data_IF_519043787880
#
_entry.id   IF_519043787880
#
_cell.length_a   1.000
_cell.length_b   1.000
_cell.length_c   1.000
_cell.angle_alpha   90.00
_cell.angle_beta   90.00
_cell.angle_gamma   90.00
#
_symmetry.space_group_name_H-M   'P 1'
#
loop_
_entity.id
_entity.type
_entity.pdbx_description
1 polymer ?
#
# COMPACT_ATOMS: atom_id res chain seq x y z
N UNK A 1 7.30 10.09 10.51
CA UNK A 1 6.40 9.51 9.60
C UNK A 1 6.80 8.46 9.92
N UNK A 2 5.91 7.09 9.78
CA UNK A 2 5.64 5.27 9.95
C UNK A 2 6.58 5.04 9.05
N UNK A 3 8.24 4.49 8.92
CA UNK A 3 8.81 4.18 7.68
C UNK A 3 7.69 3.11 6.64
N UNK A 4 7.56 2.07 7.55
CA UNK A 4 6.78 0.69 6.94
C UNK A 4 5.67 0.49 6.14
N UNK A 5 4.78 1.89 5.80
CA UNK A 5 3.79 2.69 4.77
C UNK A 5 4.46 2.60 3.65
N UNK A 6 5.66 3.34 3.44
CA UNK A 6 6.37 3.94 2.69
C UNK A 6 7.49 2.95 1.80
N UNK A 7 8.64 2.21 2.71
CA UNK A 7 9.39 1.35 2.74
C UNK A 7 9.36 -0.29 3.57
N UNK A 8 9.99 -1.01 2.58
CA UNK A 8 10.27 -2.48 2.68
C UNK A 8 11.02 -2.29 4.14
N UNK A 9 10.99 -1.93 5.29
CA UNK A 9 10.97 -1.94 6.60
C UNK A 9 10.16 -2.69 7.71
N UNK A 10 10.44 -3.64 8.51
CA UNK A 10 9.84 -4.22 9.43
C UNK A 10 8.97 -3.18 10.58
N UNK A 11 9.79 -2.16 10.91
CA UNK A 11 9.21 -1.24 11.69
C UNK A 11 9.97 -0.16 11.59
N UNK A 12 9.59 0.72 12.72
CA UNK A 12 10.59 2.17 13.18
C UNK A 12 10.20 2.90 12.30
N UNK A 13 10.21 4.44 12.74
CA UNK A 13 10.23 5.47 12.28
C UNK A 13 11.44 6.42 12.14
N UNK A 14 11.68 7.56 11.27
CA UNK A 14 12.26 8.96 11.23
C UNK A 14 11.54 10.02 11.57
N UNK A 15 12.35 10.66 12.49
CA UNK A 15 12.27 12.26 12.39
C UNK A 15 13.20 13.13 11.93
N UNK A 16 13.40 14.07 11.33
CA UNK A 16 13.43 15.05 10.61
C UNK A 16 13.84 16.28 10.93
N UNK A 17 14.90 17.07 11.18
CA UNK A 17 14.46 18.15 11.74
C UNK A 17 14.90 19.59 10.21
N UNK A 18 14.23 20.20 9.97
CA UNK A 18 14.54 20.39 8.35
C UNK A 18 16.18 21.38 8.67
N UNK A 19 16.15 22.35 9.62
CA UNK A 19 16.53 23.32 10.25
C UNK A 19 17.96 22.92 10.74
N UNK A 20 18.33 21.65 11.02
CA UNK A 20 19.19 21.08 12.11
C UNK A 20 19.11 21.34 13.43
N UNK A 21 18.25 22.51 13.51
CA UNK A 21 17.64 22.65 15.38
C UNK A 21 17.56 20.79 15.73
N UNK A 22 18.52 20.40 16.52
CA UNK A 22 18.14 19.01 17.01
C UNK A 22 17.28 19.71 18.31
N UNK A 23 16.37 18.26 18.53
CA UNK A 23 15.04 18.41 19.16
C UNK A 23 16.39 18.27 20.50
N UNK A 24 15.62 19.24 21.87
CA UNK A 24 15.94 19.39 23.00
C UNK A 24 16.09 17.95 23.59
N UNK A 25 17.31 17.52 24.36
CA UNK A 25 18.06 16.31 25.28
C UNK A 25 17.20 15.25 25.41
N UNK A 26 15.90 14.82 25.38
CA UNK A 26 15.17 14.17 25.84
C UNK A 26 14.49 12.97 25.39
N UNK A 27 15.32 12.97 23.83
CA UNK A 27 14.58 11.87 22.84
C UNK A 27 15.51 10.80 23.20
N UNK A 28 15.22 9.51 23.93
CA UNK A 28 16.33 8.79 24.17
C UNK A 28 15.23 7.76 23.15
N UNK A 29 16.44 7.00 22.99
CA UNK A 29 15.92 5.70 21.79
C UNK A 29 15.68 4.64 22.85
N UNK A 30 14.51 4.50 22.64
CA UNK A 30 14.34 3.21 23.68
C UNK A 30 15.19 1.49 23.26
N UNK A 31 15.11 1.13 24.22
CA UNK A 31 16.20 -0.80 23.42
C UNK A 31 14.96 -1.29 22.28
N UNK A 32 15.95 -1.77 21.73
CA UNK A 32 14.73 -2.65 20.30
C UNK A 32 14.63 -3.52 21.38
N UNK A 33 13.15 -3.50 20.66
CA UNK A 33 12.17 -4.98 20.60
C UNK A 33 12.19 -6.03 19.81
N UNK A 34 12.40 -7.73 19.93
CA UNK A 34 11.61 -8.33 19.08
C UNK A 34 10.63 -8.98 19.77
N UNK A 35 9.44 -8.74 19.10
CA UNK A 35 8.34 -9.42 19.65
C UNK A 35 7.40 -9.87 18.65
N UNK A 36 6.10 -9.83 19.09
CA UNK A 36 5.95 -11.10 17.73
C UNK A 36 5.18 -10.33 16.87
N UNK A 37 4.78 -8.56 17.04
CA UNK A 37 4.83 -8.53 15.93
C UNK A 37 5.55 -8.13 15.00
N UNK A 38 7.13 -7.67 15.22
CA UNK A 38 8.29 -7.86 14.71
C UNK A 38 8.28 -8.97 13.72
N UNK A 39 8.10 -10.36 14.45
CA UNK A 39 8.63 -11.80 14.04
C UNK A 39 7.73 -11.90 13.23
N UNK A 40 6.29 -11.86 12.89
CA UNK A 40 5.17 -11.86 12.19
C UNK A 40 5.30 -11.51 10.97
N UNK A 41 5.55 -10.31 11.08
CA UNK A 41 5.68 -9.50 9.93
C UNK A 41 6.94 -9.26 8.90
N UNK A 42 8.07 -9.32 9.69
CA UNK A 42 9.29 -10.08 9.37
C UNK A 42 9.16 -11.30 8.04
N UNK A 43 8.75 -12.46 8.61
CA UNK A 43 8.53 -13.26 8.02
C UNK A 43 7.26 -13.44 6.60
N UNK A 44 6.43 -12.49 7.05
CA UNK A 44 5.56 -12.03 6.07
C UNK A 44 5.84 -11.45 4.78
N UNK A 45 6.94 -10.10 4.92
CA UNK A 45 7.68 -9.63 4.41
C UNK A 45 8.92 -10.74 3.36
N UNK A 46 9.25 -11.29 4.26
CA UNK A 46 9.94 -13.20 3.30
C UNK A 46 8.88 -13.76 2.31
N UNK A 47 8.02 -14.16 3.15
CA UNK A 47 7.02 -15.36 2.07
C UNK A 47 6.30 -14.37 1.15
N UNK A 48 6.17 -13.18 1.05
CA UNK A 48 5.74 -12.20 0.08
C UNK A 48 6.50 -11.82 -1.40
N UNK A 49 7.58 -11.79 -0.41
CA UNK A 49 9.08 -11.44 -1.56
C UNK A 49 9.15 -12.83 -2.47
N UNK A 50 9.35 -13.93 -1.58
CA UNK A 50 9.27 -15.61 -2.32
C UNK A 50 8.05 -15.34 -3.65
N UNK A 51 7.01 -15.24 -2.94
CA UNK A 51 5.47 -15.24 -3.67
C UNK A 51 6.11 -14.70 -5.18
N UNK A 52 6.11 -13.61 -4.56
CA UNK A 52 6.16 -12.37 -5.98
C UNK A 52 7.38 -12.69 -7.15
N UNK A 53 8.68 -12.41 -6.11
CA UNK A 53 9.47 -13.14 -7.37
C UNK A 53 9.62 -14.20 -7.67
N UNK A 54 9.18 -15.45 -7.03
CA UNK A 54 9.76 -16.37 -7.46
C UNK A 54 8.81 -17.92 -7.66
N UNK A 55 7.40 -16.97 -7.22
CA UNK A 55 5.94 -17.40 -7.34
C UNK A 55 6.06 -18.97 -6.61
N UNK A 56 6.69 -18.55 -5.24
CA UNK A 56 7.11 -19.52 -4.08
C UNK A 56 5.53 -19.61 -3.26
N UNK A 57 5.16 -20.54 -2.65
CA UNK A 57 4.01 -20.61 -1.75
C UNK A 57 2.98 -20.12 -1.63
N UNK A 58 1.83 -19.49 -1.07
CA UNK A 58 0.93 -18.93 -0.92
C UNK A 58 0.19 -17.54 -0.54
N UNK A 59 -0.36 -16.90 -1.26
CA UNK A 59 -0.80 -15.14 -0.46
C UNK A 59 -1.73 -15.92 0.92
N UNK A 60 -2.37 -16.49 1.14
CA UNK A 60 -2.59 -16.99 2.24
C UNK A 60 -2.05 -17.04 3.01
N UNK A 61 -0.29 -17.57 3.12
CA UNK A 61 0.30 -17.54 4.21
C UNK A 61 1.01 -16.38 5.08
N UNK A 62 1.17 -15.55 3.99
CA UNK A 62 2.48 -13.71 4.40
C UNK A 62 0.55 -13.84 4.93
N UNK A 63 0.00 -13.56 3.85
CA UNK A 63 -1.65 -12.55 4.52
C UNK A 63 -1.56 -12.91 6.02
N UNK A 64 -2.23 -13.95 6.50
CA UNK A 64 -2.39 -14.51 7.84
C UNK A 64 -1.26 -13.74 8.76
N UNK A 65 -0.19 -13.74 7.77
CA UNK A 65 0.92 -13.36 9.23
C UNK A 65 1.10 -11.68 9.13
N UNK A 66 0.53 -10.74 8.32
CA UNK A 66 0.50 -9.39 7.78
C UNK A 66 -0.60 -8.96 9.07
N UNK A 67 -1.82 -9.70 9.05
CA UNK A 67 -2.98 -9.58 9.91
C UNK A 67 -2.75 -9.77 11.32
N UNK A 68 -1.80 -11.41 11.80
CA UNK A 68 -1.74 -11.28 13.09
C UNK A 68 0.16 -10.35 13.60
N UNK A 69 0.45 -9.80 12.32
CA UNK A 69 1.09 -8.68 12.98
C UNK A 69 0.45 -7.58 13.19
N UNK A 70 -0.27 -7.30 12.50
CA UNK A 70 -1.64 -5.98 13.34
C UNK A 70 -1.99 -5.88 14.39
N UNK A 71 -2.51 -7.11 14.41
CA UNK A 71 -2.98 -7.32 15.31
C UNK A 71 -2.48 -7.64 17.22
N UNK A 72 -0.84 -7.80 16.65
CA UNK A 72 -0.15 -8.08 17.47
C UNK A 72 0.05 -6.42 18.24
N UNK A 73 0.58 -5.57 17.36
CA UNK A 73 0.62 -4.02 17.02
C UNK A 73 -0.30 -3.53 17.92
N UNK A 74 -2.17 -3.61 17.82
CA UNK A 74 -2.52 -2.77 17.95
C UNK A 74 -2.50 -3.61 19.91
N UNK A 75 -2.18 -4.72 20.08
CA UNK A 75 -2.76 -5.28 21.52
C UNK A 75 -1.07 -4.35 22.17
N UNK A 76 -0.07 -4.80 21.60
CA UNK A 76 1.21 -4.68 22.35
C UNK A 76 1.52 -2.62 22.24
N UNK A 77 1.11 -2.12 21.60
CA UNK A 77 1.57 -0.78 21.55
C UNK A 77 2.11 0.01 22.73
N UNK A 78 3.41 -0.04 22.92
CA UNK A 78 4.20 0.56 23.90
C UNK A 78 5.00 1.51 22.83
N UNK A 79 4.67 2.79 23.40
CA UNK A 79 5.02 3.83 22.98
C UNK A 79 7.31 4.59 23.10
N UNK A 80 7.31 3.26 23.14
CA UNK A 80 9.41 3.31 23.13
C UNK A 80 10.03 1.90 22.92
N UNK A 81 9.84 1.34 21.51
CA UNK A 81 10.82 0.51 21.08
C UNK A 81 11.81 1.78 19.74
N UNK A 82 12.86 0.78 19.99
CA UNK A 82 13.51 1.65 18.71
C UNK A 82 13.61 0.26 17.31
N UNK A 83 13.74 1.44 16.56
CA UNK A 83 13.45 0.66 14.40
C UNK A 83 14.88 -0.78 14.99
N UNK A 84 13.96 -2.04 14.58
CA UNK A 84 15.17 -3.12 14.94
C UNK A 84 16.14 -2.84 13.60
N UNK A 85 17.63 -3.70 14.22
CA UNK A 85 18.72 -4.05 13.79
C UNK A 85 18.06 -4.13 12.26
N UNK A 86 17.57 -5.15 11.87
CA UNK A 86 17.35 -5.69 10.43
C UNK A 86 16.67 -4.30 9.70
N UNK A 87 15.56 -3.30 10.22
CA UNK A 87 15.10 -2.12 9.53
C UNK A 87 16.16 -0.96 9.15
N UNK A 88 17.18 -0.97 10.22
CA UNK A 88 18.35 -0.21 10.03
C UNK A 88 18.97 -0.39 8.85
N UNK A 89 19.34 -1.95 8.76
CA UNK A 89 20.47 -2.60 7.62
C UNK A 89 19.75 -2.65 6.51
N UNK A 90 18.18 -2.49 6.81
CA UNK A 90 17.66 -2.31 5.12
C UNK A 90 17.38 -1.34 4.98
N UNK A 91 17.45 0.29 5.72
CA UNK A 91 17.46 1.87 5.60
C UNK A 91 18.99 1.83 4.95
N UNK A 92 19.96 1.59 5.30
CA UNK A 92 21.22 1.97 4.79
C UNK A 92 21.69 1.05 3.62
N UNK A 93 20.38 -0.01 2.81
CA UNK A 93 21.25 -0.62 1.56
C UNK A 93 19.97 0.12 0.89
N UNK A 94 18.90 0.53 1.03
CA UNK A 94 17.74 1.20 0.10
C UNK A 94 18.13 1.99 -0.76
N UNK A 95 18.05 1.85 -2.20
CA UNK A 95 17.52 2.62 -3.24
C UNK A 95 17.12 3.64 -3.46
N UNK A 96 16.44 4.61 -2.73
CA UNK A 96 15.78 5.13 -2.41
C UNK A 96 15.01 6.07 -3.88
N UNK A 97 16.09 6.09 -4.97
CA UNK A 97 16.27 6.83 -6.00
C UNK A 97 15.42 5.67 -6.99
N UNK A 98 16.03 4.55 -7.02
CA UNK A 98 15.18 3.41 -7.68
C UNK A 98 14.19 3.46 -7.38
N UNK A 99 13.71 3.22 -6.10
CA UNK A 99 11.87 3.20 -5.86
C UNK A 99 11.26 4.14 -5.75
N UNK A 100 12.18 5.55 -6.24
CA UNK A 100 11.09 6.70 -6.68
C UNK A 100 10.64 6.57 -8.22
N UNK A 101 11.74 6.07 -9.03
CA UNK A 101 11.80 6.09 -10.53
C UNK A 101 10.99 4.67 -10.61
N UNK A 102 10.94 3.72 -9.92
CA UNK A 102 10.23 2.24 -9.78
C UNK A 102 8.30 2.51 -9.83
N UNK A 103 8.39 3.38 -9.10
CA UNK A 103 6.89 3.70 -8.52
C UNK A 103 6.37 4.57 -9.86
N UNK A 104 7.25 5.52 -9.86
CA UNK A 104 6.83 6.77 -11.18
C UNK A 104 6.37 5.89 -11.96
N UNK A 105 7.45 4.99 -12.98
CA UNK A 105 7.23 4.61 -13.88
C UNK A 105 5.53 3.46 -14.04
N UNK A 106 5.73 2.82 -12.94
CA UNK A 106 4.41 2.05 -12.43
C UNK A 106 3.24 2.67 -12.46
N UNK A 107 2.93 3.78 -11.58
CA UNK A 107 1.86 5.19 -11.85
C UNK A 107 1.74 5.27 -13.18
N UNK A 108 2.69 6.04 -14.19
CA UNK A 108 2.36 6.10 -15.56
C UNK A 108 1.93 5.03 -16.56
N UNK A 109 2.33 4.09 -16.26
CA UNK A 109 2.13 2.03 -16.90
C UNK A 109 0.75 2.12 -16.47
N UNK A 110 0.92 2.08 -15.47
CA UNK A 110 -1.01 1.72 -15.04
C UNK A 110 -1.98 2.35 -15.46
N UNK A 111 -1.58 3.95 -15.81
CA UNK A 111 -2.67 5.02 -15.99
C UNK A 111 -2.75 4.63 -17.73
N UNK A 112 -1.76 4.44 -17.92
CA UNK A 112 -1.57 4.54 -19.69
C UNK A 112 -2.47 3.01 -19.99
N UNK A 113 -2.41 1.80 -19.42
CA UNK A 113 -2.84 0.55 -19.35
C UNK A 113 -4.58 0.36 -19.16
N UNK A 114 -5.18 1.56 -18.32
CA UNK A 114 -6.11 1.67 -17.68
C UNK A 114 -7.15 2.73 -18.94
N UNK A 115 -6.27 3.38 -19.40
CA UNK A 115 -6.91 4.25 -20.73
C UNK A 115 -7.25 3.28 -21.61
N UNK A 116 -5.80 2.73 -22.25
CA UNK A 116 -6.31 1.97 -23.37
C UNK A 116 -7.44 0.73 -23.32
N UNK A 117 -7.58 0.27 -21.78
CA UNK A 117 -8.72 -0.84 -21.55
C UNK A 117 -10.39 -0.09 -21.60
N UNK A 118 -10.27 1.39 -21.70
CA UNK A 118 -11.44 2.44 -21.84
C UNK A 118 -12.01 1.63 -20.73
N UNK A 119 -11.22 2.00 -19.48
CA UNK A 119 -11.59 1.76 -17.97
C UNK A 119 -12.49 3.03 -17.54
N UNK A 120 -13.09 4.14 -18.06
CA UNK A 120 -14.03 4.82 -18.10
C UNK A 120 -15.23 4.25 -18.27
N UNK A 121 -15.84 3.47 -19.68
CA UNK A 121 -16.54 2.38 -19.72
C UNK A 121 -16.59 1.54 -19.30
N UNK A 122 -16.25 0.87 -18.27
CA UNK A 122 -16.06 -0.26 -17.48
C UNK A 122 -16.80 0.40 -16.04
N UNK A 123 -16.89 2.27 -15.73
CA UNK A 123 -17.49 2.76 -14.76
C UNK A 123 -16.55 2.60 -13.52
N UNK A 124 -14.68 2.94 -14.65
CA UNK A 124 -13.71 3.17 -13.27
C UNK A 124 -13.14 4.36 -13.82
N UNK A 125 -13.06 5.26 -12.71
CA UNK A 125 -11.93 6.65 -13.14
C UNK A 125 -11.03 6.88 -12.28
N UNK A 126 -10.29 7.37 -13.08
CA UNK A 126 -8.71 7.73 -12.07
C UNK A 126 -9.20 9.09 -11.43
N UNK A 127 -8.69 9.06 -10.39
CA UNK A 127 -8.66 10.39 -9.57
C UNK A 127 -7.82 11.43 -9.68
N UNK A 128 -6.76 10.83 -10.23
CA UNK A 128 -5.48 11.34 -11.16
C UNK A 128 -4.71 10.99 -11.91
N UNK A 129 -5.45 11.96 -13.74
CA UNK A 129 -5.17 10.77 -14.47
C UNK A 129 -3.39 11.47 -15.04
N UNK A 130 -2.90 12.47 -14.29
CA UNK A 130 -1.67 12.87 -14.52
C UNK A 130 -0.38 12.58 -13.11
N UNK A 131 0.67 12.12 -13.71
CA UNK A 131 1.58 12.23 -12.30
C UNK A 131 2.24 13.81 -12.20
N UNK A 132 2.51 14.96 -11.33
CA UNK A 132 3.39 15.67 -11.33
C UNK A 132 4.61 15.70 -11.42
N UNK A 133 6.15 16.07 -11.65
CA UNK A 133 7.03 16.57 -11.59
C UNK A 133 7.30 16.33 -9.68
N UNK A 134 8.20 16.24 -9.33
CA UNK A 134 8.41 15.64 -8.30
C UNK A 134 7.53 14.55 -7.70
N UNK A 135 6.34 14.12 -7.55
CA UNK A 135 5.92 13.41 -7.04
C UNK A 135 6.02 12.06 -7.12
N UNK A 136 5.89 11.09 -5.69
CA UNK A 136 5.95 9.83 -5.97
C UNK A 136 4.93 9.02 -5.40
N UNK A 137 4.25 8.37 -6.00
CA UNK A 137 2.89 8.06 -5.58
C UNK A 137 3.60 6.54 -4.82
N UNK A 138 1.95 6.64 -3.93
CA UNK A 138 1.69 5.66 -2.38
C UNK A 138 1.70 4.83 -3.50
N UNK A 139 0.24 4.67 -4.14
CA UNK A 139 -0.42 3.81 -5.53
C UNK A 139 -1.36 4.69 -6.45
N UNK A 140 -2.32 4.39 -6.80
CA UNK A 140 -2.94 4.74 -7.90
C UNK A 140 -4.69 4.61 -7.54
N UNK A 141 -5.12 5.50 -6.97
CA UNK A 141 -6.09 6.31 -6.67
C UNK A 141 -7.36 6.26 -7.56
N UNK A 142 -8.05 5.29 -7.40
CA UNK A 142 -9.57 5.31 -8.51
C UNK A 142 -11.12 4.95 -7.80
N UNK A 143 -11.81 5.78 -8.68
CA UNK A 143 -12.91 6.23 -8.42
C UNK A 143 -14.23 5.38 -9.36
N UNK A 144 -14.98 4.63 -8.40
CA UNK A 144 -16.31 3.61 -9.09
C UNK A 144 -17.65 3.43 -8.37
N UNK A 145 -19.08 3.15 -9.03
CA UNK A 145 -19.76 3.08 -8.03
C UNK A 145 -19.55 1.40 -7.86
N UNK A 146 -18.75 0.87 -7.99
CA UNK A 146 -18.94 -0.71 -7.93
C UNK A 146 -17.27 -1.10 -6.94
N UNK A 147 -17.33 -0.29 -6.24
CA UNK A 147 -16.31 -0.27 -5.54
C UNK A 147 -15.52 -1.80 -4.96
N UNK A 148 -17.19 -2.48 -4.47
CA UNK A 148 -16.72 -3.42 -3.34
C UNK A 148 -16.76 -4.62 -3.91
N UNK A 149 -17.42 -4.50 -5.25
CA UNK A 149 -17.53 -5.51 -6.34
C UNK A 149 -16.52 -6.00 -6.59
N UNK A 150 -16.05 -4.45 -7.12
CA UNK A 150 -14.44 -4.84 -7.78
C UNK A 150 -13.37 -5.12 -7.24
N UNK A 151 -13.35 -4.58 -5.95
CA UNK A 151 -12.47 -5.42 -4.94
C UNK A 151 -12.50 -6.70 -4.80
N UNK A 152 -13.42 -7.30 -4.48
CA UNK A 152 -13.40 -8.54 -4.41
C UNK A 152 -13.11 -9.24 -5.67
N UNK A 153 -13.56 -8.82 -7.15
CA UNK A 153 -12.69 -9.70 -8.35
C UNK A 153 -11.92 -9.41 -8.56
N UNK A 154 -10.56 -8.33 -7.86
CA UNK A 154 -9.38 -7.70 -8.12
C UNK A 154 -9.05 -8.78 -7.11
N UNK A 155 -9.45 -8.81 -6.05
CA UNK A 155 -9.13 -9.86 -5.12
C UNK A 155 -8.80 -11.56 -5.23
N UNK A 156 -10.21 -11.84 -5.72
CA UNK A 156 -10.48 -13.09 -6.77
C UNK A 156 -9.18 -13.29 -7.80
N UNK A 157 -8.39 -12.56 -8.34
CA UNK A 157 -7.40 -12.46 -9.76
C UNK A 157 -5.88 -12.37 -8.38
N UNK A 158 -5.60 -12.17 -7.31
CA UNK A 158 -4.70 -12.27 -6.65
C UNK A 158 -4.27 -10.62 -6.61
N UNK A 159 -5.07 -9.60 -7.04
CA UNK A 159 -4.94 -8.00 -7.08
C UNK A 159 -5.49 -7.42 -5.63
N UNK A 160 -4.37 -7.44 -4.66
CA UNK A 160 -4.94 -6.85 -3.26
C UNK A 160 -4.95 -5.40 -3.41
N UNK A 161 -6.15 -4.69 -3.17
CA UNK A 161 -6.38 -3.66 -2.99
C UNK A 161 -6.93 -2.43 -1.71
N UNK A 162 -6.63 -1.67 -1.39
CA UNK A 162 -6.80 -0.63 -0.32
C UNK A 162 -8.21 0.02 -0.58
N UNK A 163 -9.14 0.27 0.60
CA UNK A 163 -9.76 1.54 0.78
C UNK A 163 -8.94 2.81 1.70
N UNK A 164 -8.66 4.13 0.96
CA UNK A 164 -8.35 4.86 2.02
C UNK A 164 -8.65 6.14 1.72
N UNK A 165 -10.14 6.48 2.48
CA UNK A 165 -10.68 5.49 3.74
C UNK A 165 -12.07 5.93 3.94
N UNK A 166 -11.91 4.39 4.19
CA UNK A 166 -13.75 4.69 4.81
C UNK A 166 -14.48 5.89 5.57
N UNK A 167 -15.07 6.92 5.64
CA UNK A 167 -15.40 7.76 6.62
C UNK A 167 -15.84 7.05 7.63
N UNK A 168 -15.18 7.48 8.72
CA UNK A 168 -15.56 7.08 10.25
C UNK A 168 -17.05 7.79 10.73
N UNK A 169 -18.11 6.47 11.24
CA UNK A 169 -19.44 7.13 11.69
C UNK A 169 -19.54 8.02 12.56
N UNK A 170 -18.44 8.73 13.44
CA UNK A 170 -18.55 10.45 14.04
C UNK A 170 -18.20 11.15 13.20
N UNK A 171 -18.09 11.21 12.04
CA UNK A 171 -17.88 12.10 10.72
C UNK A 171 -19.54 12.96 10.72
N UNK A 172 -19.81 13.75 10.69
CA UNK A 172 -21.11 13.95 10.22
C UNK A 172 -21.55 14.15 8.45
N UNK A 173 -22.49 13.52 7.78
CA UNK A 173 -22.13 13.16 6.74
C UNK A 173 -22.83 14.30 5.90
N UNK A 174 -24.07 15.25 6.44
CA UNK A 174 -24.59 16.54 5.99
C UNK A 174 -23.72 17.67 5.85
N UNK A 175 -22.24 17.77 6.76
CA UNK A 175 -21.93 18.44 6.77
C UNK A 175 -20.46 18.13 6.06
N UNK A 176 -20.41 16.58 5.56
CA UNK A 176 -18.95 16.33 4.81
C UNK A 176 -19.53 15.23 3.67
N UNK A 177 -20.75 15.76 2.69
CA UNK A 177 -20.81 15.05 1.63
C UNK A 177 -20.26 14.93 0.82
N UNK A 178 -19.33 15.54 0.34
CA UNK A 178 -18.73 14.84 -0.56
C UNK A 178 -17.49 13.77 -0.10
N UNK A 179 -17.11 14.33 0.93
CA UNK A 179 -16.03 13.26 1.47
C UNK A 179 -16.10 11.63 1.77
N UNK A 180 -17.77 11.75 2.05
CA UNK A 180 -18.57 10.70 2.29
C UNK A 180 -18.94 10.11 0.64
N UNK A 181 -19.03 10.62 -0.28
CA UNK A 181 -19.00 10.25 -1.35
C UNK A 181 -18.02 9.63 -2.35
N UNK A 182 -17.07 10.29 -1.83
CA UNK A 182 -15.94 9.55 -2.20
C UNK A 182 -15.05 8.42 -1.85
N UNK A 183 -15.25 8.57 0.35
CA UNK A 183 -15.24 7.05 0.51
C UNK A 183 -15.74 6.04 0.27
N UNK A 184 -17.14 5.89 -0.26
CA UNK A 184 -17.81 5.07 -0.85
C UNK A 184 -17.36 4.37 -1.37
N UNK A 185 -17.09 5.17 -2.72
CA UNK A 185 -16.14 4.77 -4.38
C UNK A 185 -14.97 4.59 -4.47
N UNK A 186 -14.53 5.41 -3.46
CA UNK A 186 -12.40 5.16 -3.95
C UNK A 186 -12.27 3.83 -3.22
N UNK A 187 -11.25 3.01 -4.57
CA UNK A 187 -10.23 2.04 -4.39
C UNK A 187 -8.81 2.56 -4.85
N UNK A 188 -8.01 1.75 -4.03
CA UNK A 188 -6.87 2.02 -4.40
C UNK A 188 -5.79 1.02 -5.17
N UNK A 189 -5.60 1.05 -6.79
CA UNK A 189 -4.87 0.12 -7.10
C UNK A 189 -3.20 0.09 -6.70
N UNK A 190 -2.61 -1.21 -6.86
CA UNK A 190 -0.79 -1.52 -6.45
C UNK A 190 -0.29 -0.76 -7.38
N UNK A 191 0.87 0.36 -7.16
CA UNK A 191 1.80 0.65 -7.79
C UNK A 191 2.85 0.97 -7.52
N UNK A 192 3.46 0.08 -6.22
CA UNK A 192 5.02 0.61 -5.55
C UNK A 192 6.27 -0.60 -6.63
N UNK A 193 7.17 0.32 -5.62
CA UNK A 193 8.34 -0.86 -6.21
C UNK A 193 8.59 -2.16 -6.62
N UNK A 194 7.83 -2.94 -6.12
CA UNK A 194 7.82 -4.33 -5.71
C UNK A 194 7.29 -4.77 -7.46
N UNK A 195 6.40 -3.55 -8.00
CA UNK A 195 5.85 -4.46 -9.11
C UNK A 195 7.01 -4.23 -10.68
N UNK A 196 6.60 -4.66 -11.42
CA UNK A 196 7.05 -4.27 -12.64
C UNK A 196 5.95 -3.96 -14.00
N UNK A 197 6.48 -3.05 -14.66
CA UNK A 197 5.22 -2.87 -15.74
C UNK A 197 4.19 -3.57 -16.48
N UNK A 198 4.68 -4.83 -16.56
CA UNK A 198 3.78 -6.12 -16.76
C UNK A 198 2.47 -6.20 -16.02
N UNK A 199 2.99 -6.30 -14.04
CA UNK A 199 2.04 -6.11 -13.88
C UNK A 199 1.15 -5.28 -13.70
N UNK A 200 1.48 -4.18 -13.98
CA UNK A 200 0.66 -3.27 -14.11
C UNK A 200 -0.65 -3.14 -15.04
N UNK A 201 0.10 -4.16 -16.74
CA UNK A 201 -1.06 -4.06 -17.46
C UNK A 201 -2.40 -5.18 -17.18
N UNK A 202 -1.68 -6.18 -16.47
CA UNK A 202 -2.56 -7.02 -15.40
C UNK A 202 -3.46 -6.61 -14.56
N UNK A 203 -3.14 -5.84 -13.79
CA UNK A 203 -3.70 -4.85 -13.07
C UNK A 203 -5.07 -4.34 -13.60
N UNK A 204 -4.61 -3.35 -14.82
CA UNK A 204 -5.46 -2.23 -15.74
C UNK A 204 -6.30 -3.56 -16.18
N UNK A 205 -6.34 -4.57 -16.94
CA UNK A 205 -7.06 -5.61 -17.19
C UNK A 205 -8.02 -6.21 -16.23
N UNK A 206 -7.52 -6.73 -15.01
CA UNK A 206 -8.13 -6.74 -14.19
C UNK A 206 -9.09 -6.12 -13.09
N UNK A 207 -9.09 -4.93 -13.81
CA UNK A 207 -9.80 -3.50 -13.18
C UNK A 207 -10.63 -3.06 -14.20
N UNK A 208 -10.51 -3.44 -15.54
CA UNK A 208 -11.28 -2.98 -16.51
C UNK A 208 -12.78 -4.19 -16.83
N UNK A 209 -12.67 -5.28 -16.57
CA UNK A 209 -12.87 -6.06 -16.97
C UNK A 209 -14.67 -6.56 -16.18
N UNK A 210 -15.23 -5.94 -15.65
CA UNK A 210 -16.68 -5.95 -14.82
C UNK A 210 -17.77 -6.40 -15.57
N UNK A 211 -17.77 -6.70 -16.61
CA UNK A 211 -18.95 -6.73 -18.03
C UNK A 211 -18.60 -8.51 -18.47
N UNK A 212 -17.57 -9.00 -18.44
CA UNK A 212 -17.59 -10.49 -18.72
C UNK A 212 -17.03 -11.86 -18.05
N UNK A 213 -18.48 -12.28 -17.75
CA UNK A 213 -18.63 -13.47 -16.76
C UNK A 213 -18.65 -13.29 -15.28
N UNK A 214 -19.34 -14.25 -14.68
CA UNK A 214 -19.14 -14.51 -13.61
C UNK A 214 -17.88 -14.58 -12.75
N UNK A 215 -17.25 -14.31 -11.54
CA UNK A 215 -15.80 -14.98 -11.21
C UNK A 215 -16.44 -15.95 -10.90
N UNK A 216 -16.10 -17.29 -11.51
CA UNK A 216 -16.49 -18.58 -11.22
C UNK A 216 -15.67 -18.68 -10.51
N UNK A 217 -15.44 -20.16 -9.45
CA UNK A 217 -14.34 -20.36 -8.69
C UNK A 217 -12.88 -21.29 -9.08
#
# INVERSE_FOLDING_TARGET
MSLRKTLPVVDGAAVVWPDGARPAPGLSVAKERVDSYFSSRALAMMLKAAFVTDGLGSARNYLNLYDQAEAALDREFGASSAMSGVSRSIIKRLGVDRIRRARRANYAQLVRALHEQDATRAGLQLLFPELPDGVVPLACPVVTDERDALRECLAARGVLTQILWESPAEVPQDEFPESWRLSQRILVLPCDQRYSPEHMEIVARAASTLGSSPCSP
#
